data_IF_178003394607
#
_entry.id   IF_178003394607
#
_cell.length_a   1.000
_cell.length_b   1.000
_cell.length_c   1.000
_cell.angle_alpha   90.00
_cell.angle_beta   90.00
_cell.angle_gamma   90.00
#
_symmetry.space_group_name_H-M   'P 1'
#
loop_
_entity.id
_entity.type
_entity.pdbx_description
1 polymer ?
#
# COMPACT_ATOMS: atom_id res chain seq x y z
N UNK A 1 -16.12 19.24 37.63
CA UNK A 1 -15.71 18.68 36.61
C UNK A 1 -15.97 18.79 34.88
N UNK A 2 -15.44 19.83 34.06
CA UNK A 2 -15.93 19.81 32.96
C UNK A 2 -16.05 18.55 32.08
N UNK A 3 -17.24 18.49 31.40
CA UNK A 3 -17.74 17.03 30.64
C UNK A 3 -16.76 16.56 29.70
N UNK A 4 -16.05 15.72 29.98
CA UNK A 4 -15.34 15.81 28.44
C UNK A 4 -15.98 14.46 27.40
N UNK A 5 -16.36 15.33 26.32
CA UNK A 5 -17.08 14.67 25.47
C UNK A 5 -15.70 14.56 24.11
N UNK A 6 -15.93 13.26 23.44
CA UNK A 6 -14.98 13.23 22.62
C UNK A 6 -16.35 12.91 21.08
N UNK A 7 -15.53 13.51 20.07
CA UNK A 7 -16.07 13.02 18.68
C UNK A 7 -14.92 12.32 17.37
N UNK A 8 -15.66 10.74 17.36
CA UNK A 8 -15.05 10.57 16.25
C UNK A 8 -15.41 10.19 14.83
N UNK A 9 -14.68 9.89 13.84
CA UNK A 9 -15.64 9.58 12.42
C UNK A 9 -16.28 11.21 11.51
N UNK A 10 -16.85 10.42 10.77
CA UNK A 10 -17.08 11.88 9.53
C UNK A 10 -18.69 11.27 9.60
N UNK A 11 -19.49 13.07 9.23
CA UNK A 11 -21.04 12.18 9.48
C UNK A 11 -21.10 13.46 8.35
N UNK A 12 -22.48 13.70 7.35
CA UNK A 12 -22.97 14.51 6.38
C UNK A 12 -23.16 13.99 5.15
N UNK A 13 -23.76 14.86 4.09
CA UNK A 13 -24.05 14.64 2.85
C UNK A 13 -23.27 13.91 2.13
N UNK A 14 -21.99 14.00 1.72
CA UNK A 14 -21.04 13.75 1.00
C UNK A 14 -20.31 12.67 1.67
N UNK A 15 -20.80 11.90 2.92
CA UNK A 15 -19.94 10.96 3.55
C UNK A 15 -21.08 9.29 3.22
N UNK A 16 -19.91 8.38 3.13
CA UNK A 16 -20.36 7.44 2.67
C UNK A 16 -19.29 6.30 3.57
N UNK A 17 -20.05 5.36 3.69
CA UNK A 17 -19.97 4.26 4.74
C UNK A 17 -18.81 4.18 6.07
N UNK A 18 -19.46 5.43 6.53
CA UNK A 18 -18.58 6.17 7.77
C UNK A 18 -19.66 6.67 8.62
N UNK A 19 -19.25 6.75 10.27
CA UNK A 19 -20.07 7.17 11.28
C UNK A 19 -19.74 8.13 11.60
N UNK A 20 -20.04 9.22 12.34
CA UNK A 20 -19.96 9.97 13.50
C UNK A 20 -20.17 9.78 14.92
N UNK A 21 -18.96 9.61 15.50
CA UNK A 21 -19.20 8.84 16.93
C UNK A 21 -19.52 10.00 17.78
N UNK A 22 -20.11 10.53 18.84
CA UNK A 22 -20.30 11.34 20.16
C UNK A 22 -20.36 10.31 21.16
N UNK A 23 -18.87 10.24 22.05
CA UNK A 23 -18.66 9.63 23.46
C UNK A 23 -18.83 10.78 24.57
N UNK A 24 -19.83 10.44 25.58
CA UNK A 24 -19.65 11.12 26.78
C UNK A 24 -19.75 9.86 27.55
N UNK A 25 -18.69 9.65 28.91
CA UNK A 25 -19.02 8.70 29.87
C UNK A 25 -19.46 9.24 31.47
N UNK A 26 -20.46 9.39 31.61
CA UNK A 26 -21.47 9.57 32.76
C UNK A 26 -20.88 9.21 34.32
N UNK A 27 -21.05 9.82 35.43
CA UNK A 27 -21.16 8.70 37.10
C UNK A 27 -22.32 7.86 37.22
N UNK A 28 -23.27 8.14 36.37
CA UNK A 28 -24.52 7.44 36.51
C UNK A 28 -26.04 7.51 35.21
N UNK A 29 -26.63 6.80 35.45
CA UNK A 29 -27.80 6.53 34.57
C UNK A 29 -27.97 5.51 33.63
N UNK A 30 -26.69 4.72 33.49
CA UNK A 30 -26.79 3.23 32.33
C UNK A 30 -25.99 3.91 31.25
N UNK A 31 -26.50 3.15 30.24
CA UNK A 31 -25.77 3.48 29.11
C UNK A 31 -27.36 3.18 28.31
N UNK A 32 -27.16 4.96 27.07
CA UNK A 32 -27.72 5.11 26.49
C UNK A 32 -26.96 5.26 24.95
N UNK A 33 -28.09 4.85 23.76
CA UNK A 33 -27.56 5.50 22.60
C UNK A 33 -28.62 6.10 22.00
N UNK A 34 -27.82 7.06 21.06
CA UNK A 34 -29.15 8.04 20.17
C UNK A 34 -28.52 7.53 18.73
N UNK A 35 -29.39 6.62 17.88
CA UNK A 35 -28.77 6.39 16.86
C UNK A 35 -29.68 7.56 15.69
N UNK A 36 -29.16 8.20 14.79
CA UNK A 36 -29.91 8.72 13.80
C UNK A 36 -28.98 8.03 12.60
N UNK A 37 -29.74 7.26 11.47
CA UNK A 37 -28.91 6.40 10.74
C UNK A 37 -29.95 6.68 9.66
N UNK A 38 -29.61 6.47 7.96
CA UNK A 38 -29.95 6.16 6.78
C UNK A 38 -30.52 4.95 6.35
N UNK A 39 -30.01 3.90 7.37
CA UNK A 39 -30.20 2.57 7.53
C UNK A 39 -31.16 2.07 8.03
N UNK A 40 -31.74 2.67 9.60
CA UNK A 40 -31.99 2.48 10.72
C UNK A 40 -33.28 1.60 10.50
N UNK A 41 -33.56 1.50 9.91
CA UNK A 41 -35.02 0.76 9.48
C UNK A 41 -34.38 -0.91 9.21
N UNK A 42 -33.85 -0.94 8.48
CA UNK A 42 -32.96 -2.07 8.22
C UNK A 42 -31.92 -2.62 9.46
N UNK A 43 -30.98 -1.86 10.00
CA UNK A 43 -30.20 -1.77 10.52
C UNK A 43 -29.85 -1.71 12.01
N UNK A 44 -30.88 -0.59 12.39
CA UNK A 44 -30.87 0.01 13.68
C UNK A 44 -30.82 -1.18 14.61
N UNK A 45 -31.48 -2.25 15.25
CA UNK A 45 -31.16 -2.75 16.08
C UNK A 45 -29.59 -3.46 16.32
N UNK A 46 -29.30 -3.67 14.95
CA UNK A 46 -27.83 -4.40 15.24
C UNK A 46 -26.84 -3.52 15.16
N UNK A 47 -27.02 -2.34 14.79
CA UNK A 47 -26.00 -1.13 15.58
C UNK A 47 -25.52 -0.47 16.73
N UNK A 48 -26.97 -0.76 17.06
CA UNK A 48 -27.19 -0.46 18.21
C UNK A 48 -26.86 -1.43 19.57
N UNK A 49 -27.03 -2.88 19.42
CA UNK A 49 -26.41 -4.05 19.90
C UNK A 49 -24.75 -3.96 19.81
N UNK A 50 -24.43 -4.01 18.84
CA UNK A 50 -22.87 -3.88 18.45
C UNK A 50 -22.18 -2.70 19.89
N UNK A 51 -23.09 -1.35 19.48
CA UNK A 51 -22.49 -0.46 20.17
C UNK A 51 -22.41 -0.88 21.97
N UNK A 52 -23.40 -1.35 22.29
CA UNK A 52 -23.84 -1.81 23.71
C UNK A 52 -22.46 -3.19 24.04
N UNK A 53 -22.44 -3.63 23.52
CA UNK A 53 -21.21 -5.08 23.23
C UNK A 53 -20.11 -4.33 23.40
N UNK A 54 -19.89 -3.15 22.74
CA UNK A 54 -18.52 -2.47 22.50
C UNK A 54 -17.95 -2.17 23.90
N UNK A 55 -19.09 -1.32 24.30
CA UNK A 55 -19.12 -0.17 25.79
C UNK A 55 -19.07 -1.46 27.00
N UNK A 56 -19.70 -2.55 26.94
CA UNK A 56 -19.73 -3.60 28.22
C UNK A 56 -17.92 -4.14 27.53
N UNK A 57 -17.23 -5.05 26.68
CA UNK A 57 -16.53 -5.42 26.23
C UNK A 57 -14.92 -4.15 27.14
N UNK A 58 -15.30 -3.05 27.21
CA UNK A 58 -14.58 -1.67 27.50
C UNK A 58 -14.96 -1.93 29.39
N UNK A 59 -15.82 -2.16 29.58
CA UNK A 59 -16.45 -2.21 30.95
C UNK A 59 -17.18 -0.40 31.53
N UNK A 60 -17.41 -0.15 30.24
CA UNK A 60 -18.09 1.69 30.58
C UNK A 60 -19.62 1.15 30.72
N UNK A 61 -20.38 0.75 31.84
CA UNK A 61 -21.43 1.02 32.60
C UNK A 61 -22.31 2.09 32.24
N UNK A 62 -21.72 3.24 32.22
CA UNK A 62 -22.77 5.02 32.20
C UNK A 62 -22.41 5.38 31.48
N UNK A 63 -23.23 5.48 30.09
CA UNK A 63 -22.42 6.66 28.93
C UNK A 63 -23.79 7.47 28.07
N UNK A 64 -23.61 7.89 27.26
CA UNK A 64 -24.39 8.73 26.47
C UNK A 64 -23.55 8.55 25.06
N UNK A 65 -24.05 8.02 23.96
CA UNK A 65 -22.95 7.66 23.11
C UNK A 65 -24.36 8.17 21.50
N UNK A 66 -23.90 9.23 21.01
CA UNK A 66 -24.95 9.64 19.91
C UNK A 66 -23.63 8.67 18.61
N UNK A 67 -24.82 8.37 17.48
CA UNK A 67 -24.43 8.22 16.24
C UNK A 67 -24.90 9.03 15.13
N UNK A 68 -24.34 9.53 14.22
CA UNK A 68 -24.48 9.50 13.04
C UNK A 68 -24.14 9.12 12.00
N UNK A 69 -24.90 7.93 11.47
CA UNK A 69 -24.71 6.70 10.57
C UNK A 69 -24.56 7.18 9.44
N UNK A 70 -23.72 6.90 8.02
CA UNK A 70 -24.12 7.05 7.07
C UNK A 70 -23.70 6.09 5.82
N UNK A 71 -24.33 4.82 6.56
CA UNK A 71 -24.01 3.54 6.14
C UNK A 71 -22.87 2.71 6.60
N UNK A 72 -22.08 2.98 7.20
CA UNK A 72 -21.09 2.24 8.31
C UNK A 72 -21.40 0.80 8.44
N UNK A 73 -20.30 0.34 8.03
CA UNK A 73 -19.93 -1.42 8.17
C UNK A 73 -19.47 -1.65 9.42
N UNK A 74 -19.86 -2.97 10.14
CA UNK A 74 -19.66 -2.69 11.37
C UNK A 74 -18.30 -2.39 12.13
N UNK A 75 -17.40 -3.19 11.32
CA UNK A 75 -16.12 -2.64 11.16
C UNK A 75 -15.66 -1.74 11.61
N UNK A 76 -16.15 -0.65 10.87
CA UNK A 76 -15.89 0.95 11.14
C UNK A 76 -16.46 1.29 12.10
N UNK A 77 -17.77 0.87 12.54
CA UNK A 77 -18.82 1.62 13.97
C UNK A 77 -17.70 0.94 14.81
N UNK A 78 -17.00 -0.05 15.29
CA UNK A 78 -16.26 -0.43 15.83
C UNK A 78 -15.40 0.54 16.28
N UNK A 79 -14.29 0.81 15.19
CA UNK A 79 -13.19 1.53 14.93
C UNK A 79 -13.22 2.81 15.55
N UNK A 80 -14.80 3.48 15.00
CA UNK A 80 -14.93 4.51 15.78
C UNK A 80 -15.07 5.02 16.97
N UNK A 81 -16.36 4.00 17.53
CA UNK A 81 -16.50 4.23 19.05
C UNK A 81 -14.98 3.64 20.01
N UNK A 82 -14.99 2.39 19.38
CA UNK A 82 -13.05 2.23 20.26
C UNK A 82 -12.25 3.48 19.88
N UNK A 83 -11.98 4.05 19.30
CA UNK A 83 -11.38 5.67 19.60
C UNK A 83 -12.18 6.46 20.23
N UNK A 84 -13.25 6.92 20.25
CA UNK A 84 -13.83 7.74 21.16
C UNK A 84 -13.80 7.26 22.66
N UNK A 85 -13.70 5.77 22.56
CA UNK A 85 -13.42 5.37 24.04
C UNK A 85 -11.65 5.63 24.44
N UNK A 86 -10.93 4.84 23.96
CA UNK A 86 -9.68 5.33 24.19
C UNK A 86 -9.20 6.65 24.28
N UNK A 87 -9.94 7.86 23.52
CA UNK A 87 -9.29 9.33 23.73
C UNK A 87 -10.44 10.06 24.67
N UNK A 88 -10.79 9.04 26.08
CA UNK A 88 -11.46 9.20 27.26
C UNK A 88 -10.72 8.67 28.38
N UNK A 89 -9.92 6.98 28.13
CA UNK A 89 -10.07 6.28 29.15
C UNK A 89 -8.37 5.73 28.60
N UNK A 90 -8.15 5.65 29.64
CA UNK A 90 -6.65 4.43 29.31
C UNK A 90 -6.86 3.22 29.45
N UNK A 91 -6.99 2.57 27.90
CA UNK A 91 -6.98 0.88 27.71
C UNK A 91 -6.23 0.16 26.96
N UNK A 92 -5.54 -0.61 27.46
CA UNK A 92 -4.94 -1.94 26.68
C UNK A 92 -5.84 -2.90 25.73
N UNK A 93 -6.80 -2.67 26.04
CA UNK A 93 -8.06 -3.90 25.10
C UNK A 93 -8.31 -3.59 23.72
N UNK A 94 -8.79 -3.95 23.17
CA UNK A 94 -9.08 -3.74 21.46
C UNK A 94 -9.96 -5.09 21.50
N UNK A 95 -10.79 -4.17 20.76
CA UNK A 95 -12.28 -4.73 20.03
C UNK A 95 -11.97 -5.06 18.41
N UNK A 96 -11.50 -6.26 18.34
CA UNK A 96 -11.00 -6.69 17.46
C UNK A 96 -11.97 -7.47 16.42
N UNK A 97 -12.69 -7.23 15.51
CA UNK A 97 -13.74 -8.04 14.50
C UNK A 97 -13.19 -9.25 14.17
N UNK A 98 -13.61 -10.29 13.72
CA UNK A 98 -13.14 -11.26 13.61
C UNK A 98 -12.45 -11.24 12.26
N UNK A 99 -10.87 -11.82 11.96
CA UNK A 99 -10.50 -12.01 10.65
C UNK A 99 -10.90 -12.61 9.89
N UNK A 100 -11.53 -12.35 8.41
CA UNK A 100 -12.02 -12.99 7.37
C UNK A 100 -11.14 -13.91 6.31
N UNK A 101 -11.32 -15.22 5.99
CA UNK A 101 -10.69 -15.75 5.77
C UNK A 101 -10.10 -15.63 4.75
N UNK A 102 -10.30 -14.75 3.34
CA UNK A 102 -10.01 -14.34 2.20
C UNK A 102 -8.69 -13.32 2.33
N UNK A 103 -8.35 -12.97 3.82
CA UNK A 103 -7.62 -12.16 3.80
C UNK A 103 -5.99 -13.22 4.76
N UNK A 104 -6.23 -14.22 4.62
CA UNK A 104 -5.08 -15.11 4.92
C UNK A 104 -4.31 -15.40 4.44
N UNK A 105 -3.71 -14.81 3.24
CA UNK A 105 -3.13 -14.95 2.15
C UNK A 105 -1.62 -14.48 2.94
N UNK A 106 -0.43 -14.90 2.10
CA UNK A 106 1.06 -14.45 2.46
C UNK A 106 0.98 -13.73 1.44
N UNK A 107 2.02 -12.45 0.88
CA UNK A 107 2.70 -11.97 -0.43
C UNK A 107 4.41 -12.79 0.07
N UNK A 108 5.02 -12.53 -1.27
CA UNK A 108 6.31 -13.13 -1.58
C UNK A 108 6.86 -12.35 -2.34
N UNK A 109 8.27 -12.33 -2.33
CA UNK A 109 9.64 -11.24 -2.02
C UNK A 109 9.12 -10.88 -3.59
N UNK A 110 9.00 -11.91 -4.86
CA UNK A 110 9.63 -11.84 -5.85
C UNK A 110 8.20 -11.24 -6.67
N UNK A 111 7.13 -11.02 -5.89
CA UNK A 111 5.85 -10.69 -6.35
C UNK A 111 5.78 -8.91 -7.23
N UNK A 112 5.02 -9.19 -8.12
CA UNK A 112 5.09 -7.94 -9.24
C UNK A 112 4.37 -6.97 -8.06
N UNK A 113 4.68 -5.52 -8.39
CA UNK A 113 4.15 -4.43 -7.98
C UNK A 113 3.98 -3.20 -9.09
N UNK A 114 2.81 -3.47 -10.24
CA UNK A 114 3.12 -2.31 -11.40
C UNK A 114 2.32 -1.01 -10.68
N UNK A 115 1.35 -1.41 -9.87
CA UNK A 115 0.81 -0.64 -9.68
C UNK A 115 -0.16 -0.41 -8.13
N UNK A 116 0.14 0.59 -6.90
CA UNK A 116 -0.09 0.43 -5.87
C UNK A 116 -0.85 1.88 -5.34
N UNK A 117 -2.39 1.05 -5.27
CA UNK A 117 -3.53 2.39 -5.05
C UNK A 117 -3.00 3.05 -3.50
N UNK A 118 -2.76 3.96 -3.20
CA UNK A 118 -2.80 4.89 -2.03
C UNK A 118 -4.89 4.88 -2.00
N UNK A 119 -4.58 4.70 -0.43
CA UNK A 119 -6.00 4.79 0.44
C UNK A 119 -6.16 5.56 1.58
N UNK A 120 -6.53 6.87 1.85
CA UNK A 120 -6.36 7.16 2.91
C UNK A 120 -6.85 6.66 3.83
N UNK A 121 -6.36 6.31 5.39
CA UNK A 121 -6.23 5.61 6.80
C UNK A 121 -7.64 5.79 6.89
N UNK A 122 -8.50 7.09 6.80
CA UNK A 122 -9.23 7.51 8.14
C UNK A 122 -10.93 7.53 6.51
N UNK A 123 -10.77 6.99 5.46
CA UNK A 123 -11.56 6.82 4.48
C UNK A 123 -12.28 5.52 4.62
N UNK A 124 -13.26 4.85 5.39
CA UNK A 124 -13.34 3.78 4.88
C UNK A 124 -14.54 3.42 3.72
N UNK A 125 -14.87 4.69 3.02
CA UNK A 125 -15.34 4.63 2.08
C UNK A 125 -14.75 4.44 0.82
N UNK A 126 -13.53 4.95 0.46
CA UNK A 126 -12.67 3.83 -0.38
C UNK A 126 -11.96 3.02 0.07
N UNK A 127 -11.62 2.73 1.70
CA UNK A 127 -11.43 1.31 1.40
C UNK A 127 -11.89 -0.28 1.09
N UNK A 128 -13.16 0.07 1.17
CA UNK A 128 -14.21 -1.28 1.33
C UNK A 128 -13.90 -1.77 0.07
N UNK A 129 -14.15 -1.23 -1.20
CA UNK A 129 -14.29 -0.91 -2.57
C UNK A 129 -12.67 -1.16 -3.16
N UNK A 130 -11.50 -1.06 -2.75
CA UNK A 130 -9.79 -0.97 -3.22
C UNK A 130 -9.45 -2.15 -3.76
N UNK A 131 -10.05 -3.35 -2.76
CA UNK A 131 -9.91 -4.74 -3.87
C UNK A 131 -10.23 -4.71 -4.82
N UNK A 132 -11.45 -4.17 -5.30
CA UNK A 132 -12.38 -4.58 -6.91
C UNK A 132 -11.32 -3.88 -8.14
N UNK A 133 -10.64 -3.02 -8.06
CA UNK A 133 -9.85 -2.23 -8.46
C UNK A 133 -9.02 -2.98 -9.10
N UNK A 134 -8.46 -3.97 -9.11
CA UNK A 134 -7.17 -4.90 -9.63
C UNK A 134 -5.88 -4.69 -9.45
N UNK A 135 -5.30 -3.11 -8.72
CA UNK A 135 -4.36 -2.80 -8.55
C UNK A 135 -3.47 -4.27 -7.45
N UNK A 136 -2.16 -4.30 -8.12
CA UNK A 136 -0.88 -5.08 -6.95
C UNK A 136 -0.84 -4.67 -5.85
N UNK A 137 -0.48 -3.77 -5.41
CA UNK A 137 -0.97 -3.18 -3.97
C UNK A 137 -1.95 -2.22 -3.47
N UNK A 138 -2.19 -2.61 -2.38
CA UNK A 138 -3.70 -1.11 -1.89
C UNK A 138 -2.61 -1.00 -0.42
N UNK A 139 -2.51 0.42 -0.32
CA UNK A 139 -1.57 1.02 0.61
C UNK A 139 -2.37 1.59 1.26
N UNK A 140 -2.62 1.24 2.60
CA UNK A 140 -3.51 1.87 3.51
C UNK A 140 -2.78 2.80 4.48
N UNK A 141 -2.70 4.27 3.71
CA UNK A 141 -2.23 5.15 4.48
C UNK A 141 -2.53 6.02 5.75
N UNK A 142 -1.78 6.05 6.49
CA UNK A 142 -1.76 6.50 8.21
C UNK A 142 -0.86 8.15 8.08
N UNK A 143 -0.02 8.22 7.06
CA UNK A 143 0.69 9.51 7.16
C UNK A 143 0.09 10.61 6.48
N UNK A 144 0.60 11.44 5.66
CA UNK A 144 0.32 12.65 5.09
C UNK A 144 -1.11 12.92 4.48
N UNK A 145 -1.94 12.05 4.28
CA UNK A 145 -3.41 11.83 4.22
C UNK A 145 -4.19 11.70 5.28
N UNK A 146 -3.89 11.47 6.18
CA UNK A 146 -4.24 11.49 7.74
C UNK A 146 -3.95 12.65 8.22
N UNK A 147 -5.06 13.97 9.12
CA UNK A 147 -4.41 15.00 9.67
C UNK A 147 -4.10 14.07 11.16
N UNK A 148 -3.55 15.35 11.68
CA UNK A 148 -2.27 15.01 13.06
C UNK A 148 -3.46 14.28 14.43
N UNK A 149 -4.99 15.28 14.12
CA UNK A 149 -5.20 14.85 14.84
C UNK A 149 -6.13 13.79 15.27
N UNK A 150 -6.13 13.55 13.95
CA UNK A 150 -6.98 11.77 13.18
C UNK A 150 -6.14 10.62 13.43
N UNK A 151 -4.96 10.76 13.58
CA UNK A 151 -4.03 9.58 13.65
C UNK A 151 -4.35 8.20 14.36
N UNK A 152 -4.65 8.66 15.49
CA UNK A 152 -5.23 7.60 16.38
C UNK A 152 -6.43 6.50 15.92
N UNK A 153 -7.25 7.82 15.84
CA UNK A 153 -8.72 6.67 15.16
C UNK A 153 -8.30 5.96 13.88
N UNK A 154 -7.46 6.70 12.75
CA UNK A 154 -7.39 6.02 11.92
C UNK A 154 -6.49 4.56 11.83
N UNK A 155 -5.34 4.84 12.78
CA UNK A 155 -4.82 3.55 13.20
C UNK A 155 -5.88 2.32 13.65
N UNK A 156 -6.97 2.45 14.40
CA UNK A 156 -7.89 1.38 14.53
C UNK A 156 -8.85 0.97 13.27
N UNK A 157 -8.69 2.05 12.60
CA UNK A 157 -9.53 1.81 11.34
C UNK A 157 -8.89 0.94 10.46
N UNK A 158 -7.57 1.27 10.49
CA UNK A 158 -6.37 0.54 9.35
C UNK A 158 -6.60 -0.89 9.79
N UNK A 159 -6.48 -1.53 11.00
CA UNK A 159 -6.45 -2.31 12.10
C UNK A 159 -7.50 -3.31 11.21
N UNK A 160 -8.81 -2.57 11.59
CA UNK A 160 -10.11 -3.26 11.18
C UNK A 160 -9.92 -3.40 9.83
N UNK A 161 -10.22 -2.96 8.92
CA UNK A 161 -9.87 -2.98 7.77
C UNK A 161 -8.81 -4.12 7.19
N UNK A 162 -7.68 -4.18 8.07
CA UNK A 162 -6.64 -5.56 7.45
C UNK A 162 -7.75 -6.37 7.60
N UNK A 163 -8.56 -6.60 8.78
CA UNK A 163 -8.93 -8.00 9.21
C UNK A 163 -10.67 -8.16 8.40
N UNK A 164 -11.03 -7.22 8.00
CA UNK A 164 -12.50 -7.62 7.36
C UNK A 164 -12.90 -7.01 6.24
N UNK A 165 -12.08 -6.55 5.60
CA UNK A 165 -11.92 -5.95 3.83
C UNK A 165 -11.41 -7.09 3.00
N UNK A 166 -12.45 -7.76 2.06
CA UNK A 166 -11.29 -8.64 1.33
C UNK A 166 -10.99 -7.96 -0.11
N UNK A 167 -9.32 -7.71 0.55
CA UNK A 167 -8.29 -7.21 -0.44
C UNK A 167 -8.46 -8.02 -2.20
N UNK A 168 -8.75 -9.32 -2.42
CA UNK A 168 -9.02 -9.89 -3.55
C UNK A 168 -7.82 -10.81 -4.10
N UNK A 169 -7.11 -10.68 -2.72
CA UNK A 169 -5.77 -11.40 -3.49
C UNK A 169 -4.32 -10.19 -3.59
N UNK A 170 -5.04 -8.62 -3.44
CA UNK A 170 -3.85 -7.98 -3.59
C UNK A 170 -3.05 -7.75 -2.07
N UNK A 171 -1.80 -7.05 -2.91
CA UNK A 171 -0.87 -7.19 -1.43
C UNK A 171 -1.16 -6.10 -0.40
N UNK A 172 -1.22 -6.19 1.01
CA UNK A 172 -2.04 -5.08 1.80
C UNK A 172 -0.78 -4.33 1.67
N UNK A 173 -0.48 -3.14 2.23
CA UNK A 173 0.75 -2.35 2.80
C UNK A 173 -0.34 -1.47 3.37
N UNK A 174 0.62 -0.65 3.90
CA UNK A 174 0.67 0.34 5.02
C UNK A 174 1.67 0.78 5.27
N UNK A 175 1.43 2.30 5.00
CA UNK A 175 2.13 3.65 5.03
C UNK A 175 1.95 3.66 6.32
N UNK A 176 2.87 3.90 7.19
CA UNK A 176 3.37 3.92 8.94
C UNK A 176 3.46 5.48 8.70
N UNK A 177 3.33 6.23 10.19
CA UNK A 177 4.16 7.72 10.43
C UNK A 177 5.67 7.48 10.56
N UNK A 178 5.89 8.68 10.85
CA UNK A 178 7.41 9.01 10.95
C UNK A 178 7.68 8.66 12.17
N UNK A 179 8.97 8.63 12.64
CA UNK A 179 9.74 8.31 13.95
C UNK A 179 8.68 7.31 14.85
N UNK A 180 8.61 8.06 16.32
CA UNK A 180 8.11 7.17 17.42
C UNK A 180 6.16 6.63 17.07
N UNK A 181 5.48 7.38 16.18
CA UNK A 181 4.40 7.69 16.13
C UNK A 181 4.47 5.96 14.77
N UNK A 182 5.40 5.90 13.91
CA UNK A 182 5.43 4.68 12.80
C UNK A 182 5.24 3.73 13.68
N UNK A 183 6.05 3.80 15.05
CA UNK A 183 6.55 2.28 15.68
C UNK A 183 5.46 2.11 16.56
N UNK A 184 4.17 3.18 16.63
CA UNK A 184 3.21 2.72 17.30
C UNK A 184 2.55 2.34 16.47
N UNK A 185 2.23 2.72 14.80
CA UNK A 185 1.55 2.28 14.21
C UNK A 185 1.46 0.93 13.88
N UNK A 186 2.86 0.47 13.77
CA UNK A 186 2.86 -1.49 13.98
C UNK A 186 2.70 -2.15 15.13
N UNK A 187 1.61 -1.29 15.86
CA UNK A 187 1.72 -2.12 16.97
C UNK A 187 0.13 -2.28 16.28
N UNK A 188 -0.32 -1.81 15.50
CA UNK A 188 -1.91 -1.86 15.00
C UNK A 188 -2.14 -2.86 13.86
N UNK A 189 -1.01 -2.79 13.07
CA UNK A 189 -1.01 -3.51 11.77
C UNK A 189 -0.42 -4.83 11.50
N UNK A 190 0.60 -5.08 12.43
CA UNK A 190 1.47 -6.22 12.08
C UNK A 190 0.84 -7.67 12.66
N UNK A 191 0.03 -7.74 13.74
CA UNK A 191 -0.21 -8.25 14.38
C UNK A 191 -2.06 -8.64 13.11
N UNK A 192 -1.99 -7.99 12.38
CA UNK A 192 -3.50 -7.76 11.29
C UNK A 192 -3.29 -8.60 9.88
N UNK A 193 -2.13 -9.24 9.90
CA UNK A 193 -2.02 -9.79 8.49
C UNK A 193 -1.42 -8.79 6.87
N UNK A 194 -1.12 -7.45 7.85
CA UNK A 194 -0.57 -6.91 6.59
C UNK A 194 0.73 -7.42 5.95
N UNK A 195 0.98 -7.32 4.51
CA UNK A 195 2.35 -8.06 3.86
C UNK A 195 3.54 -6.94 4.00
N UNK A 196 3.44 -5.77 3.84
CA UNK A 196 4.86 -4.11 3.47
C UNK A 196 4.18 -3.56 4.37
N UNK A 197 4.85 -3.02 4.72
CA UNK A 197 5.40 -1.80 5.52
C UNK A 197 6.07 -0.32 5.10
N UNK A 198 5.41 0.66 4.20
CA UNK A 198 6.10 1.84 3.59
C UNK A 198 6.61 2.81 4.85
N UNK A 199 7.80 2.46 4.81
CA UNK A 199 8.45 3.63 5.34
C UNK A 199 8.86 5.04 4.71
N UNK A 200 7.60 5.84 5.28
CA UNK A 200 7.96 7.13 4.45
C UNK A 200 9.40 7.71 5.18
N UNK A 201 9.75 8.99 4.46
CA UNK A 201 10.98 9.86 4.72
C UNK A 201 12.34 9.43 4.76
N UNK A 202 12.55 8.06 4.29
CA UNK A 202 13.57 7.48 4.53
C UNK A 202 14.97 7.69 4.49
N UNK A 203 15.74 8.05 5.48
CA UNK A 203 17.16 8.87 5.08
C UNK A 203 18.50 7.72 5.69
N UNK A 204 17.90 6.77 6.52
CA UNK A 204 19.34 6.20 7.21
C UNK A 204 19.34 4.53 7.24
N UNK A 205 19.55 4.15 7.23
CA UNK A 205 20.04 2.54 7.70
C UNK A 205 19.19 2.40 9.11
N UNK A 206 18.98 3.56 10.23
CA UNK A 206 18.56 3.34 11.75
C UNK A 206 17.48 3.04 11.67
N UNK A 207 16.62 3.97 10.86
CA UNK A 207 15.56 4.10 10.30
C UNK A 207 14.49 2.67 9.96
N UNK A 208 15.31 1.87 9.01
CA UNK A 208 15.08 0.48 8.80
C UNK A 208 15.58 -0.38 9.74
N UNK A 209 16.53 0.11 10.84
CA UNK A 209 16.73 -1.31 11.69
C UNK A 209 15.65 -0.97 12.86
N UNK A 210 15.22 -0.03 13.04
CA UNK A 210 14.36 0.34 14.40
C UNK A 210 12.98 -0.67 14.22
N UNK A 211 12.42 -0.04 12.96
CA UNK A 211 11.07 -0.61 11.78
C UNK A 211 11.17 -2.12 12.53
N UNK A 212 12.84 -2.66 11.55
CA UNK A 212 12.70 -4.15 11.58
C UNK A 212 12.43 -5.03 12.82
N UNK A 213 13.39 -4.21 14.18
CA UNK A 213 13.41 -4.16 15.66
C UNK A 213 11.91 -4.39 16.04
N UNK A 214 10.97 -3.73 15.50
CA UNK A 214 9.88 -3.58 16.51
C UNK A 214 8.70 -4.24 15.50
N UNK A 215 9.06 -5.07 14.54
CA UNK A 215 8.39 -6.02 13.74
C UNK A 215 8.80 -7.23 14.05
N UNK A 216 9.90 -7.66 14.66
CA UNK A 216 10.59 -8.83 14.92
C UNK A 216 9.73 -8.80 16.62
N UNK A 217 10.06 -7.67 17.55
CA UNK A 217 9.54 -7.98 19.12
C UNK A 217 7.83 -8.19 18.99
N UNK A 218 7.31 -7.67 17.63
CA UNK A 218 5.39 -7.77 18.09
C UNK A 218 5.71 -9.06 17.05
N UNK A 219 6.23 -9.26 16.07
CA UNK A 219 5.82 -10.96 15.82
C UNK A 219 6.08 -11.93 16.63
N UNK A 220 7.18 -12.01 17.47
CA UNK A 220 7.35 -13.02 18.31
C UNK A 220 6.54 -12.67 19.56
N UNK A 221 5.59 -11.61 20.00
CA UNK A 221 4.77 -12.00 21.27
C UNK A 221 3.40 -11.99 20.74
N UNK A 222 2.90 -12.21 19.17
CA UNK A 222 2.20 -13.10 18.86
C UNK A 222 2.05 -14.02 17.86
N UNK A 223 3.40 -14.35 17.96
CA UNK A 223 3.82 -15.58 17.16
C UNK A 223 3.59 -15.69 15.48
N UNK A 224 3.76 -15.17 15.45
CA UNK A 224 3.75 -14.52 13.52
C UNK A 224 4.85 -14.96 12.79
N UNK A 225 4.74 -16.18 11.70
CA UNK A 225 5.65 -16.68 11.65
C UNK A 225 5.75 -16.40 9.64
N UNK A 226 5.01 -15.56 9.22
CA UNK A 226 5.03 -14.69 8.30
C UNK A 226 5.72 -13.78 7.82
N UNK A 227 6.40 -13.58 6.36
CA UNK A 227 7.60 -12.65 6.83
C UNK A 227 6.14 -11.27 6.32
N UNK A 228 7.10 -9.92 7.05
CA UNK A 228 6.51 -8.89 6.58
C UNK A 228 7.43 -7.89 6.23
N UNK A 229 7.54 -7.40 4.81
CA UNK A 229 8.27 -6.89 3.64
C UNK A 229 8.08 -5.19 4.17
N UNK A 230 8.88 -4.70 3.69
CA UNK A 230 9.90 -3.43 3.70
C UNK A 230 9.54 -2.63 2.52
N UNK A 231 9.31 -1.29 2.46
CA UNK A 231 9.69 -0.45 1.13
C UNK A 231 9.63 0.74 1.29
N UNK A 232 11.00 1.86 1.77
CA UNK A 232 11.62 2.33 1.82
C UNK A 232 10.79 3.05 1.27
N UNK A 233 10.80 5.03 1.28
CA UNK A 233 10.70 6.06 0.11
C UNK A 233 11.13 6.59 0.35
N UNK A 234 11.86 7.26 -0.48
CA UNK A 234 13.07 8.12 -0.76
C UNK A 234 12.05 9.63 -1.15
N UNK A 235 12.48 10.40 0.07
CA UNK A 235 11.88 11.76 -0.40
C UNK A 235 12.81 13.14 -0.28
N UNK A 236 14.04 12.68 -0.33
CA UNK A 236 14.59 14.17 0.15
C UNK A 236 16.01 13.73 -0.70
N UNK A 237 17.36 14.67 -1.15
CA UNK A 237 18.44 14.74 -1.46
C UNK A 237 19.01 13.77 -0.65
N UNK A 238 18.88 13.83 0.66
CA UNK A 238 20.04 13.10 1.86
C UNK A 238 19.47 11.63 1.45
N UNK A 239 18.23 11.58 1.14
CA UNK A 239 17.95 9.68 1.15
C UNK A 239 18.42 9.27 -0.20
N UNK A 240 17.99 10.11 -1.12
CA UNK A 240 18.67 9.97 -2.55
C UNK A 240 20.30 9.59 -2.68
N UNK A 241 21.05 10.43 -1.75
CA UNK A 241 22.45 9.99 -1.78
C UNK A 241 22.86 8.84 -1.02
N UNK A 242 21.93 8.55 0.02
CA UNK A 242 21.77 6.82 0.81
C UNK A 242 21.12 5.96 0.40
N UNK A 243 20.72 6.15 -0.73
CA UNK A 243 19.40 5.26 -1.25
C UNK A 243 20.21 3.55 -1.38
N UNK A 244 21.36 3.83 -1.60
CA UNK A 244 21.79 1.90 -2.05
C UNK A 244 22.66 1.04 -0.24
N UNK A 245 22.84 2.17 0.36
CA UNK A 245 23.35 1.83 1.53
C UNK A 245 21.80 1.50 2.64
N UNK A 246 20.62 2.35 2.29
CA UNK A 246 19.27 1.88 2.73
C UNK A 246 18.93 0.93 1.81
N UNK A 247 18.59 0.40 0.96
CA UNK A 247 18.78 -0.71 -0.09
C UNK A 247 18.94 -2.10 0.20
N UNK A 248 20.36 -1.98 0.66
CA UNK A 248 21.34 -2.97 1.04
C UNK A 248 21.29 -3.43 2.85
N UNK A 249 20.53 -2.83 3.25
CA UNK A 249 20.46 -2.88 4.99
C UNK A 249 19.58 -3.88 5.51
N UNK A 250 18.84 -4.34 4.73
CA UNK A 250 17.96 -5.48 5.04
C UNK A 250 17.24 -6.48 4.20
N UNK A 251 17.43 -7.70 4.33
CA UNK A 251 16.80 -8.81 3.50
C UNK A 251 15.21 -8.74 3.25
N UNK A 252 14.30 -7.87 4.46
CA UNK A 252 13.02 -7.67 4.23
C UNK A 252 12.65 -6.51 2.96
N UNK A 253 14.13 -5.86 2.55
CA UNK A 253 13.39 -5.01 1.53
C UNK A 253 13.36 -5.15 0.62
N UNK A 254 12.18 -5.45 -0.16
CA UNK A 254 11.83 -5.61 -1.70
C UNK A 254 11.54 -4.88 -2.25
N UNK A 255 11.35 -4.00 -1.98
CA UNK A 255 10.84 -2.69 -3.63
C UNK A 255 12.20 -1.25 -2.64
N UNK A 256 12.07 -0.24 -3.55
CA UNK A 256 12.39 0.83 -3.11
C UNK A 256 11.61 2.16 -4.03
N UNK A 257 10.81 2.87 -3.31
CA UNK A 257 9.88 4.07 -3.86
C UNK A 257 10.73 5.63 -3.85
N UNK A 258 10.61 5.97 -4.57
CA UNK A 258 11.26 7.77 -5.13
C UNK A 258 9.35 8.27 -4.51
N UNK A 259 9.80 9.85 -3.61
CA UNK A 259 8.47 10.56 -3.35
C UNK A 259 8.77 11.32 -4.45
N UNK A 260 8.43 12.18 -5.62
CA UNK A 260 8.85 13.53 -6.13
C UNK A 260 8.36 14.72 -5.67
N UNK A 261 7.16 14.85 -4.80
CA UNK A 261 6.34 15.86 -4.61
C UNK A 261 7.29 16.10 -3.21
N UNK A 262 7.85 15.42 -2.04
CA UNK A 262 8.44 15.84 -1.18
C UNK A 262 10.04 16.37 -1.33
N UNK A 263 10.36 14.97 -2.62
CA UNK A 263 11.88 15.57 -2.69
C UNK A 263 11.95 17.02 -3.94
N UNK A 264 10.98 17.34 -4.24
CA UNK A 264 11.61 18.74 -4.82
C UNK A 264 11.20 19.72 -3.96
N UNK A 265 9.86 19.11 -3.01
CA UNK A 265 9.62 20.05 -2.11
C UNK A 265 11.25 20.72 -0.71
N UNK A 266 11.81 19.61 -0.89
CA UNK A 266 12.97 19.43 0.05
C UNK A 266 14.10 19.95 -1.07
N UNK A 267 14.20 19.95 -2.17
CA UNK A 267 15.19 20.81 -3.21
C UNK A 267 14.80 22.53 -2.92
N UNK A 268 13.96 22.21 -2.45
CA UNK A 268 12.96 24.08 -2.94
C UNK A 268 12.79 24.33 -4.42
N UNK A 269 12.49 23.46 -5.13
CA UNK A 269 12.02 23.44 -6.65
C UNK A 269 10.41 22.92 -7.03
N UNK A 270 9.65 23.27 -8.16
CA UNK A 270 8.74 23.01 -8.55
C UNK A 270 9.10 21.40 -8.98
N UNK A 271 8.12 21.16 -9.23
CA UNK A 271 7.83 19.41 -10.05
C UNK A 271 7.22 19.84 -11.23
N UNK A 272 8.07 19.10 -12.45
CA UNK A 272 7.60 19.56 -14.06
C UNK A 272 7.43 18.48 -14.54
N UNK A 273 6.35 18.54 -15.39
CA UNK A 273 5.75 17.36 -16.53
C UNK A 273 6.91 16.87 -17.46
N UNK A 274 8.46 17.27 -17.42
CA UNK A 274 9.52 16.97 -17.77
C UNK A 274 10.53 16.06 -17.08
N UNK A 275 9.93 16.19 -15.76
CA UNK A 275 10.42 15.84 -14.98
C UNK A 275 12.55 16.14 -14.74
N UNK A 276 12.91 17.12 -15.42
CA UNK A 276 14.59 17.25 -15.59
C UNK A 276 14.98 17.45 -14.37
N UNK A 277 14.61 18.16 -13.35
CA UNK A 277 14.74 18.33 -11.85
C UNK A 277 14.68 16.82 -11.29
N UNK A 278 13.99 15.71 -11.45
CA UNK A 278 13.94 14.60 -11.00
C UNK A 278 14.84 13.93 -11.12
N UNK A 279 15.29 13.51 -12.64
CA UNK A 279 15.65 12.19 -13.27
C UNK A 279 17.27 12.15 -12.94
N UNK A 280 18.32 12.79 -12.19
CA UNK A 280 19.62 12.49 -11.28
C UNK A 280 18.61 11.51 -10.18
N UNK A 281 17.70 11.94 -9.86
CA UNK A 281 17.15 10.96 -8.38
C UNK A 281 16.58 9.69 -8.76
N UNK A 282 15.68 9.86 -10.07
CA UNK A 282 15.19 8.44 -10.16
C UNK A 282 15.93 7.76 -10.81
N UNK A 283 17.38 7.90 -11.99
CA UNK A 283 18.44 6.98 -12.02
C UNK A 283 18.83 6.55 -11.25
N UNK A 284 19.14 7.40 -10.26
CA UNK A 284 20.22 7.13 -8.82
C UNK A 284 19.51 5.70 -7.99
N UNK A 285 18.17 6.24 -7.71
CA UNK A 285 17.28 5.46 -6.88
C UNK A 285 17.14 4.08 -7.74
N UNK A 286 17.03 4.23 -8.94
CA UNK A 286 16.63 2.48 -9.86
C UNK A 286 18.18 1.85 -9.54
N UNK A 287 19.39 2.56 -10.05
CA UNK A 287 20.68 1.45 -9.91
C UNK A 287 20.56 1.63 -8.13
N UNK A 288 20.44 2.14 -7.14
CA UNK A 288 20.63 1.46 -5.74
C UNK A 288 19.58 0.30 -5.99
N UNK A 289 18.48 0.28 -6.24
CA UNK A 289 17.65 -1.00 -5.98
C UNK A 289 17.95 -1.80 -6.57
N UNK A 290 18.56 -1.89 -7.95
CA UNK A 290 18.86 -2.61 -9.22
C UNK A 290 20.25 -3.78 -8.06
N UNK A 291 20.83 -2.90 -7.59
CA UNK A 291 22.34 -3.48 -6.94
C UNK A 291 21.74 -3.43 -5.90
N UNK A 292 20.68 -3.49 -5.08
CA UNK A 292 20.79 -4.31 -3.75
C UNK A 292 19.60 -5.39 -4.19
N UNK A 293 19.39 -5.97 -5.49
CA UNK A 293 18.36 -7.01 -5.85
C UNK A 293 16.89 -6.74 -5.22
N UNK A 294 16.89 -5.60 -5.44
CA UNK A 294 15.20 -5.19 -5.06
C UNK A 294 14.53 -4.27 -6.59
N UNK A 295 13.20 -3.91 -6.07
CA UNK A 295 12.27 -3.39 -7.37
C UNK A 295 12.16 -1.86 -6.80
N UNK A 296 12.90 -1.74 -8.34
CA UNK A 296 12.72 0.39 -8.12
C UNK A 296 11.38 0.61 -8.24
N UNK A 297 10.48 1.50 -7.53
CA UNK A 297 9.35 1.91 -7.57
C UNK A 297 8.80 3.55 -8.18
N UNK A 298 8.69 4.06 -9.14
CA UNK A 298 8.24 5.18 -9.28
C UNK A 298 7.31 6.33 -8.29
N UNK A 299 7.14 7.46 -8.48
CA UNK A 299 6.32 7.70 -7.90
C UNK A 299 5.00 8.10 -8.60
N UNK A 300 3.98 9.05 -7.40
CA UNK A 300 2.41 9.31 -8.28
C UNK A 300 2.56 10.01 -9.41
N UNK A 301 1.50 9.80 -10.60
CA UNK A 301 1.10 11.04 -11.10
C UNK A 301 0.10 11.24 -10.18
N UNK A 302 0.04 12.80 -10.40
CA UNK A 302 -0.39 13.71 -9.73
C UNK A 302 -2.01 13.96 -10.03
N UNK A 303 -2.38 14.58 -11.72
CA UNK A 303 -3.26 14.70 -12.94
C UNK A 303 -3.94 13.63 -12.98
N UNK A 304 -4.99 13.27 -12.22
CA UNK A 304 -6.13 12.07 -12.32
C UNK A 304 -6.95 12.14 -13.65
N UNK A 305 -6.68 13.16 -14.44
CA UNK A 305 -7.75 13.89 -15.33
C UNK A 305 -7.23 13.38 -16.97
N UNK A 306 -5.81 13.16 -16.54
CA UNK A 306 -4.77 12.94 -18.32
C UNK A 306 -4.00 12.28 -17.87
N UNK A 307 -5.21 11.09 -19.04
CA UNK A 307 -4.52 9.21 -18.64
C UNK A 307 -3.47 9.54 -20.36
N UNK A 308 -2.92 10.50 -21.29
CA UNK A 308 -2.11 10.46 -22.25
C UNK A 308 -0.97 10.78 -21.54
N UNK A 309 -1.04 11.47 -20.97
CA UNK A 309 0.09 11.82 -20.04
C UNK A 309 0.74 11.45 -18.90
N UNK A 310 -0.49 10.44 -18.59
CA UNK A 310 0.43 8.94 -17.46
C UNK A 310 0.65 8.26 -18.37
N UNK A 311 0.54 7.57 -19.63
CA UNK A 311 0.80 6.82 -20.32
C UNK A 311 1.96 7.09 -20.59
N UNK A 312 2.41 8.25 -21.15
CA UNK A 312 4.08 8.92 -21.48
C UNK A 312 5.02 8.43 -20.09
N UNK A 313 4.16 9.40 -18.90
CA UNK A 313 5.02 8.74 -17.70
C UNK A 313 5.26 7.61 -17.49
N UNK A 314 3.84 6.20 -17.67
CA UNK A 314 4.36 5.55 -17.61
C UNK A 314 5.66 4.65 -18.36
N UNK A 315 5.68 4.90 -19.35
CA UNK A 315 6.53 4.92 -20.74
C UNK A 315 8.00 5.37 -20.35
N UNK A 316 7.90 6.34 -19.56
CA UNK A 316 9.33 6.92 -19.43
C UNK A 316 9.89 6.13 -17.68
N UNK A 317 8.89 6.16 -16.62
CA UNK A 317 9.60 4.69 -15.72
C UNK A 317 9.54 3.87 -16.60
N UNK A 318 9.67 3.35 -17.16
CA UNK A 318 9.86 1.75 -17.69
C UNK A 318 11.42 2.03 -18.31
N UNK A 319 11.24 2.93 -19.41
CA UNK A 319 12.64 3.28 -19.77
C UNK A 319 13.84 3.51 -18.73
N UNK A 320 13.48 4.06 -17.75
CA UNK A 320 14.38 4.33 -16.74
C UNK A 320 14.86 3.11 -15.92
N UNK A 321 13.99 2.18 -15.77
CA UNK A 321 14.54 1.01 -15.19
C UNK A 321 13.25 0.33 -13.97
N UNK A 322 12.15 1.72 -13.76
CA UNK A 322 11.74 0.81 -12.83
C UNK A 322 10.37 -0.04 -13.58
N UNK A 323 9.95 -0.90 -11.91
CA UNK A 323 9.38 -2.08 -12.17
C UNK A 323 8.08 -1.58 -11.46
N UNK A 324 7.45 -0.61 -11.55
CA UNK A 324 6.16 -0.19 -11.01
C UNK A 324 6.34 1.75 -10.37
N UNK A 325 4.48 1.68 -10.44
CA UNK A 325 4.65 2.99 -9.75
C UNK A 325 3.29 3.48 -8.57
N UNK A 326 3.44 4.58 -7.69
CA UNK A 326 2.44 4.63 -6.57
C UNK A 326 1.06 4.92 -7.46
N UNK A 327 -0.14 4.93 -6.94
CA UNK A 327 -1.77 5.64 -8.33
C UNK A 327 -2.19 5.92 -7.05
N UNK A 328 -2.99 7.44 -7.07
CA UNK A 328 -3.67 7.85 -5.89
C UNK A 328 -5.50 7.92 -6.72
N UNK A 329 -5.62 7.18 -7.58
CA UNK A 329 -6.65 7.25 -8.09
C UNK A 329 -6.73 5.52 -9.15
N UNK A 330 -8.66 5.16 -8.80
CA UNK A 330 -8.42 3.62 -9.70
C UNK A 330 -8.44 3.67 -11.16
N UNK A 331 -8.41 4.71 -11.15
CA UNK A 331 -8.67 5.23 -13.10
C UNK A 331 -7.18 4.77 -13.72
N UNK A 332 -6.35 5.18 -12.99
CA UNK A 332 -5.17 4.55 -13.03
C UNK A 332 -4.21 3.20 -13.39
N UNK A 333 -4.87 2.82 -12.34
CA UNK A 333 -4.36 1.42 -12.43
C UNK A 333 -4.25 0.47 -13.66
N UNK A 334 -5.65 0.38 -14.42
CA UNK A 334 -5.51 -0.05 -15.73
C UNK A 334 -4.10 0.39 -16.71
N UNK A 335 -3.88 1.68 -16.84
CA UNK A 335 -2.84 2.41 -17.66
C UNK A 335 -1.56 2.05 -17.17
N UNK A 336 -0.83 1.93 -15.78
CA UNK A 336 0.20 1.66 -15.17
C UNK A 336 0.19 -0.19 -15.57
N UNK A 337 -0.93 -1.05 -15.14
CA UNK A 337 -0.66 -2.33 -15.11
C UNK A 337 -0.74 -2.43 -17.22
N UNK A 338 -1.17 -2.38 -17.74
CA UNK A 338 -0.58 -2.17 -19.15
C UNK A 338 0.32 -1.92 -19.33
N UNK A 339 0.79 -0.58 -18.94
CA UNK A 339 2.25 0.10 -19.22
C UNK A 339 3.57 -0.51 -18.89
N UNK A 340 3.77 -1.01 -17.70
CA UNK A 340 4.67 -2.42 -17.49
C UNK A 340 4.41 -3.35 -17.86
N UNK A 341 3.80 -4.06 -18.40
CA UNK A 341 3.36 -5.32 -18.57
C UNK A 341 4.14 -5.14 -20.27
N UNK A 342 4.67 -6.60 -20.81
CA UNK A 342 5.49 -6.46 -22.03
C UNK A 342 4.28 -5.84 -23.09
N UNK A 343 4.00 -5.39 -24.03
CA UNK A 343 3.06 -5.58 -25.40
C UNK A 343 3.40 -6.98 -26.37
N UNK A 344 2.61 -6.79 -26.97
CA UNK A 344 3.11 -8.04 -28.08
C UNK A 344 3.88 -7.72 -28.95
N UNK A 345 4.07 -6.57 -29.66
CA UNK A 345 5.75 -6.24 -30.10
C UNK A 345 7.16 -7.08 -29.02
N UNK A 346 6.80 -6.40 -27.89
CA UNK A 346 8.21 -6.63 -27.37
C UNK A 346 8.41 -7.95 -26.96
N UNK A 347 6.89 -8.84 -26.79
CA UNK A 347 7.48 -10.04 -26.88
C UNK A 347 7.77 -11.01 -28.17
N UNK A 348 7.40 -10.40 -29.20
CA UNK A 348 7.45 -11.17 -30.33
C UNK A 348 8.90 -10.61 -30.71
N UNK A 349 9.83 -9.76 -30.91
CA UNK A 349 10.55 -9.14 -31.08
C UNK A 349 11.43 -9.80 -30.28
N UNK A 350 11.00 -10.51 -28.69
CA UNK A 350 11.83 -11.24 -27.71
C UNK A 350 12.36 -12.76 -28.14
N UNK A 351 11.28 -12.77 -28.56
CA UNK A 351 10.89 -14.32 -28.79
C UNK A 351 11.78 -15.31 -30.21
N UNK A 352 11.90 -13.39 -31.11
CA UNK A 352 13.15 -14.03 -32.01
C UNK A 352 14.32 -13.76 -32.17
N UNK A 353 15.08 -13.17 -31.04
CA UNK A 353 16.31 -13.24 -30.64
C UNK A 353 16.27 -13.99 -29.62
N UNK A 354 15.45 -14.80 -28.81
CA UNK A 354 15.73 -16.26 -27.72
C UNK A 354 16.24 -16.70 -28.70
N UNK A 355 15.46 -17.48 -29.77
CA UNK A 355 15.16 -18.95 -30.84
C UNK A 355 16.46 -18.01 -31.50
N UNK A 356 16.70 -17.05 -32.55
CA UNK A 356 18.01 -17.11 -33.19
C UNK A 356 19.46 -16.75 -32.40
N UNK A 357 19.62 -16.96 -31.10
CA UNK A 357 20.54 -17.09 -30.18
C UNK A 357 20.50 -18.28 -29.80
N UNK A 358 19.56 -18.90 -29.76
CA UNK A 358 19.90 -20.15 -29.42
C UNK A 358 20.36 -21.35 -30.63
N UNK A 359 19.84 -20.67 -31.70
CA UNK A 359 20.47 -21.93 -33.17
C UNK A 359 22.03 -21.06 -33.36
N UNK A 360 22.40 -20.01 -32.93
CA UNK A 360 23.34 -19.94 -33.34
C UNK A 360 24.44 -20.27 -32.21
N UNK A 361 23.74 -20.56 -31.02
CA UNK A 361 25.07 -21.35 -29.72
C UNK A 361 24.75 -22.58 -30.56
N UNK A 362 24.10 -23.63 -30.77
CA UNK A 362 24.20 -24.67 -31.57
C UNK A 362 25.04 -24.81 -32.60
N UNK A 363 25.03 -23.93 -33.41
CA UNK A 363 26.26 -23.56 -34.73
C UNK A 363 27.89 -23.30 -34.19
N UNK A 364 27.73 -23.64 -32.45
CA UNK A 364 29.12 -22.84 -31.81
C UNK A 364 29.08 -21.29 -32.22
N UNK A 365 28.54 -20.46 -32.11
CA UNK A 365 28.20 -19.08 -32.73
C UNK A 365 27.81 -18.08 -30.73
N UNK A 366 28.77 -17.77 -30.51
CA UNK A 366 28.33 -16.53 -28.91
C UNK A 366 27.48 -15.27 -29.63
N UNK A 367 27.58 -15.18 -30.99
CA UNK A 367 27.09 -14.04 -31.23
C UNK A 367 26.18 -13.68 -33.05
N UNK A 368 25.12 -13.80 -33.12
CA UNK A 368 24.01 -13.15 -34.49
C UNK A 368 23.55 -12.06 -34.64
N UNK A 369 23.57 -12.00 -35.73
CA UNK A 369 22.76 -10.82 -36.28
C UNK A 369 20.99 -11.07 -36.92
N UNK A 370 19.94 -10.17 -36.05
CA UNK A 370 19.23 -10.02 -36.07
C UNK A 370 18.14 -8.94 -36.68
N UNK A 371 18.45 -8.72 -37.98
CA UNK A 371 17.81 -7.76 -38.96
C UNK A 371 19.40 -6.66 -39.07
N UNK A 372 19.64 -5.80 -38.32
CA UNK A 372 20.86 -4.77 -38.54
C UNK A 372 21.43 -4.55 -37.59
N UNK A 373 21.06 -5.47 -36.45
CA UNK A 373 21.37 -5.42 -35.38
C UNK A 373 21.56 -6.80 -34.75
N UNK A 374 23.16 -6.72 -33.93
CA UNK A 374 24.14 -7.60 -33.30
C UNK A 374 23.36 -8.14 -32.09
N UNK A 375 22.88 -9.39 -31.92
CA UNK A 375 22.86 -9.96 -30.57
C UNK A 375 23.78 -10.68 -29.61
N UNK A 376 24.34 -10.49 -28.70
CA UNK A 376 24.98 -10.87 -27.88
C UNK A 376 24.04 -11.43 -26.46
N UNK A 377 24.78 -12.42 -25.46
CA UNK A 377 24.33 -12.42 -24.35
C UNK A 377 23.57 -12.03 -23.57
N UNK A 378 24.34 -10.54 -23.08
CA UNK A 378 23.46 -9.52 -22.53
C UNK A 378 21.87 -8.86 -23.28
N UNK A 379 22.21 -9.15 -24.74
CA UNK A 379 20.54 -8.66 -25.63
C UNK A 379 19.45 -9.83 -24.80
N UNK A 380 20.51 -11.20 -25.17
CA UNK A 380 19.14 -12.31 -25.16
C UNK A 380 18.78 -12.51 -23.35
N UNK A 381 19.80 -12.12 -22.80
CA UNK A 381 19.40 -12.36 -21.17
C UNK A 381 18.17 -11.18 -20.87
N UNK A 382 18.02 -9.89 -21.48
CA UNK A 382 16.77 -8.88 -21.17
C UNK A 382 15.31 -9.58 -22.40
N UNK A 383 15.57 -9.71 -23.41
CA UNK A 383 14.81 -10.84 -24.18
C UNK A 383 14.13 -11.84 -23.55
N UNK A 384 14.57 -12.73 -22.57
CA UNK A 384 14.11 -14.16 -21.92
C UNK A 384 13.62 -13.12 -20.53
N UNK A 385 13.88 -12.57 -20.04
CA UNK A 385 13.49 -11.53 -18.86
C UNK A 385 11.78 -11.10 -19.39
N UNK A 386 11.54 -10.59 -20.69
CA UNK A 386 10.36 -9.50 -21.17
C UNK A 386 9.63 -11.59 -21.40
N UNK A 387 9.95 -12.41 -21.61
CA UNK A 387 9.38 -13.60 -21.90
C UNK A 387 8.60 -14.45 -20.71
N UNK A 388 9.80 -14.56 -19.67
CA UNK A 388 9.38 -15.15 -18.56
C UNK A 388 8.51 -14.00 -17.98
N UNK A 389 8.60 -12.58 -17.79
CA UNK A 389 7.49 -11.88 -17.46
C UNK A 389 5.83 -12.24 -18.36
N UNK A 390 6.41 -12.57 -19.77
CA UNK A 390 4.94 -12.49 -20.65
C UNK A 390 4.63 -13.82 -19.95
N UNK A 391 5.03 -14.88 -19.99
CA UNK A 391 4.67 -16.18 -19.33
C UNK A 391 3.46 -16.35 -17.71
N UNK A 392 4.55 -15.82 -16.95
CA UNK A 392 4.04 -15.32 -15.67
C UNK A 392 2.43 -14.72 -16.06
N UNK A 393 2.45 -13.66 -16.85
CA UNK A 393 1.33 -12.63 -17.26
C UNK A 393 0.03 -13.47 -17.54
N UNK A 394 0.72 -14.56 -17.82
CA UNK A 394 -0.42 -15.45 -19.42
C UNK A 394 -0.88 -14.83 -20.39
N UNK A 395 0.20 -13.83 -21.23
CA UNK A 395 0.32 -13.13 -22.48
C UNK A 395 1.02 -13.88 -23.28
N UNK A 396 1.82 -15.21 -22.73
CA UNK A 396 2.35 -15.76 -23.50
C UNK A 396 2.66 -17.34 -22.99
N UNK A 397 2.26 -18.74 -23.56
CA UNK A 397 1.85 -19.83 -23.09
C UNK A 397 3.67 -20.55 -23.25
N UNK A 398 3.41 -21.04 -22.06
CA UNK A 398 4.98 -21.74 -21.35
C UNK A 398 5.47 -22.74 -22.31
N UNK A 399 4.78 -23.26 -23.33
CA UNK A 399 5.23 -23.81 -24.29
C UNK A 399 5.56 -23.10 -25.15
N UNK A 400 5.94 -22.18 -25.32
CA UNK A 400 5.93 -21.23 -26.69
C UNK A 400 6.94 -21.46 -27.79
N UNK A 401 7.99 -22.13 -27.13
CA UNK A 401 9.02 -22.66 -28.04
C UNK A 401 8.51 -23.91 -29.41
N UNK A 402 7.58 -24.51 -29.00
CA UNK A 402 6.69 -25.46 -29.19
C UNK A 402 5.88 -25.37 -30.70
N UNK A 403 5.31 -24.13 -30.39
CA UNK A 403 4.45 -23.18 -31.07
C UNK A 403 5.32 -22.90 -32.86
N UNK A 404 6.78 -22.21 -32.71
CA UNK A 404 7.46 -22.34 -33.70
C UNK A 404 7.59 -23.52 -34.56
N UNK A 405 7.75 -24.88 -34.17
CA UNK A 405 8.32 -25.57 -34.59
C UNK A 405 7.17 -26.28 -36.07
#
# INVERSE_FOLDING_TARGET
MKRKIITTGNAGPKIRSDCEITLEIKPGGGLQIDLVSKVKVLYGKSIVSLCMEILKYFEIKNAVVGINDSGALPFVIAARLEAAIRGLIESDREYLPLMIRENKYSTTRDRFRFSRLYVPGNSPGLMINAGLHSAYGIILDLEDSVAPARKNEARILVRNALRQIDFRGTERMVRINQGEQGLIDLNYVIPHNVNLILVPKCETVDQIKSIEKRIDDISRDYKIRKPVFLMPVIESAYGIEKSFEIASSSENIVAMAIGLEDFTASMGIARTDEGKESFYARTRLVNAAKAAGIQPIDSVFSNIDDMEALKKNVAQSKSLGFEGMGCIHPRQIAVINTGFAPDEAEIEKSRKIVLAFEEALKKGFGVVAVGSRMIDAPVVARAQKIIDLAVILGKLRADWREEVR
#
